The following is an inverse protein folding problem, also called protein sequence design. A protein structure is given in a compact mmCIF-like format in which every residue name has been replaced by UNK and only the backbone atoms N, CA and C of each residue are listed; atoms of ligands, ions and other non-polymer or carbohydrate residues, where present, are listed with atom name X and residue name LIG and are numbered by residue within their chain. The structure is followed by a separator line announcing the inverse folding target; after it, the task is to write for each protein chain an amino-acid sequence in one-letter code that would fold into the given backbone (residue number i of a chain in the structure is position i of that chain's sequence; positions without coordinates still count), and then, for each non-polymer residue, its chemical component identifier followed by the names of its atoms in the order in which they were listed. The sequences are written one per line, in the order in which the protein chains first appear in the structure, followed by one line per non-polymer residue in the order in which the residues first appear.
data_IF_167170643212
#
_entry.id   IF_167170643212
#
_cell.length_a   1.000
_cell.length_b   1.000
_cell.length_c   1.000
_cell.angle_alpha   90.00
_cell.angle_beta   90.00
_cell.angle_gamma   90.00
#
_symmetry.space_group_name_H-M   'P 1'
#
loop_
_entity.id
_entity.type
_entity.pdbx_description
1 polymer ?
#
# COMPACT_ATOMS: atom_id res chain seq x y z
N UNK A 1 4.11 -14.49 5.39
CA UNK A 1 4.31 -14.85 4.08
C UNK A 1 5.61 -13.82 3.31
N UNK A 2 6.58 -14.36 2.46
CA UNK A 2 7.95 -13.84 2.05
C UNK A 2 7.62 -13.34 0.69
N UNK A 3 8.07 -11.98 0.04
CA UNK A 3 8.11 -11.22 -0.66
C UNK A 3 8.07 -12.34 -2.63
N UNK A 4 9.12 -12.97 -2.04
CA UNK A 4 9.38 -13.98 -2.84
C UNK A 4 8.11 -14.70 -3.53
N UNK A 5 7.39 -14.81 -2.35
CA UNK A 5 6.35 -15.81 -2.59
C UNK A 5 4.64 -14.88 -3.47
N UNK A 6 5.01 -13.87 -3.97
CA UNK A 6 4.14 -12.43 -4.94
C UNK A 6 4.54 -12.71 -6.03
N UNK A 7 3.93 -13.02 -7.03
CA UNK A 7 3.84 -13.12 -8.21
C UNK A 7 4.49 -11.90 -8.55
N UNK A 8 5.75 -11.82 -9.72
CA UNK A 8 6.21 -10.90 -10.26
C UNK A 8 6.17 -9.95 -10.93
N UNK A 9 4.72 -9.95 -11.62
CA UNK A 9 3.77 -8.86 -12.06
C UNK A 9 3.15 -7.98 -11.28
N UNK A 10 3.18 -8.82 -9.92
CA UNK A 10 2.34 -8.12 -8.59
C UNK A 10 3.13 -7.11 -8.80
N UNK A 11 4.09 -7.17 -8.05
CA UNK A 11 5.50 -6.35 -7.82
C UNK A 11 5.94 -5.53 -8.42
N UNK A 12 5.99 -5.81 -10.23
CA UNK A 12 6.39 -4.97 -11.25
C UNK A 12 5.54 -3.76 -10.93
N UNK A 13 4.28 -4.30 -10.95
CA UNK A 13 3.26 -3.08 -10.65
C UNK A 13 3.46 -2.27 -9.80
N UNK A 14 3.41 -2.71 -9.06
CA UNK A 14 3.93 -1.86 -7.18
C UNK A 14 5.26 -1.08 -7.47
N UNK A 15 5.66 -0.94 -7.98
CA UNK A 15 7.32 -0.74 -7.94
C UNK A 15 6.67 0.12 -8.84
N UNK A 16 5.97 0.70 -9.99
CA UNK A 16 5.78 1.32 -11.10
C UNK A 16 5.03 2.19 -10.27
N UNK A 17 4.35 2.02 -9.56
CA UNK A 17 3.41 3.10 -8.48
C UNK A 17 3.91 3.79 -7.31
N UNK A 18 5.16 2.97 -6.59
CA UNK A 18 5.37 3.42 -5.89
C UNK A 18 6.60 4.76 -6.08
N UNK A 19 6.96 4.24 -7.49
CA UNK A 19 7.99 5.20 -8.37
C UNK A 19 7.15 6.81 -8.70
N UNK A 20 5.64 5.99 -8.85
CA UNK A 20 4.78 7.36 -9.61
C UNK A 20 4.34 7.95 -8.13
N UNK A 21 3.93 7.82 -7.03
CA UNK A 21 3.58 8.24 -5.87
C UNK A 21 4.80 9.39 -5.17
N UNK A 22 5.75 8.63 -5.53
CA UNK A 22 7.08 9.79 -4.57
C UNK A 22 7.03 10.56 -5.50
N UNK A 23 6.74 10.99 -6.09
CA UNK A 23 6.57 12.21 -7.26
C UNK A 23 5.92 13.32 -6.30
N UNK A 24 5.21 12.85 -5.15
CA UNK A 24 4.00 13.76 -4.87
C UNK A 24 4.21 13.36 -3.12
N UNK A 25 4.62 12.47 -3.04
CA UNK A 25 4.92 11.99 -1.04
C UNK A 25 5.90 11.70 -1.06
N UNK A 26 6.53 11.84 0.43
CA UNK A 26 7.63 11.88 1.08
C UNK A 26 7.17 9.97 2.00
N UNK A 27 7.67 8.88 0.92
CA UNK A 27 6.84 7.99 1.51
C UNK A 27 7.60 7.07 2.82
N UNK A 28 7.18 6.95 4.06
CA UNK A 28 7.77 6.65 5.01
C UNK A 28 7.77 4.68 5.17
N UNK A 29 6.64 4.12 4.45
CA UNK A 29 6.38 2.63 4.44
C UNK A 29 5.56 2.24 3.26
N UNK A 30 4.97 1.62 2.42
CA UNK A 30 4.82 0.43 1.62
C UNK A 30 4.74 -0.57 1.74
N UNK A 31 3.34 -1.35 2.42
CA UNK A 31 3.28 -2.70 2.88
C UNK A 31 1.95 -3.21 2.05
N UNK A 32 2.38 -4.14 1.44
CA UNK A 32 1.40 -5.02 0.85
C UNK A 32 0.48 -5.67 2.10
N UNK A 33 -0.93 -5.56 2.04
CA UNK A 33 -1.92 -6.44 2.66
C UNK A 33 -3.45 -7.38 2.33
N UNK A 34 -3.65 -7.76 3.02
CA UNK A 34 -5.24 -8.86 2.43
C UNK A 34 -4.44 -9.70 1.58
N UNK A 35 -5.45 -9.94 0.43
CA UNK A 35 -5.56 -11.62 0.03
C UNK A 35 -3.93 -11.76 -0.36
N UNK A 36 -3.19 -10.91 -1.55
CA UNK A 36 -1.72 -11.17 -1.64
C UNK A 36 -1.25 -11.57 -1.02
N UNK A 37 -1.00 -10.41 0.19
CA UNK A 37 -0.24 -10.98 1.28
C UNK A 37 -0.33 -12.14 1.93
N UNK A 38 -1.92 -12.62 1.96
CA UNK A 38 -1.93 -14.00 2.95
C UNK A 38 -1.83 -15.14 1.65
N UNK A 39 -1.67 -14.62 0.81
CA UNK A 39 -1.12 -16.23 -0.47
C UNK A 39 -2.87 -16.72 -0.84
N UNK A 40 -3.86 -16.26 -0.63
CA UNK A 40 -5.33 -16.12 -1.08
C UNK A 40 -6.07 -15.48 -2.18
N UNK A 41 -5.36 -15.06 -2.90
CA UNK A 41 -5.75 -14.29 -4.00
C UNK A 41 -5.98 -14.62 -4.84
N UNK A 42 -7.30 -14.46 -6.39
CA UNK A 42 -7.09 -15.09 -7.59
C UNK A 42 -7.27 -13.82 -7.94
N UNK A 43 -7.42 -13.66 -9.30
CA UNK A 43 -6.88 -12.86 -10.98
C UNK A 43 -8.09 -11.88 -10.48
N UNK A 44 -8.77 -11.79 -9.95
CA UNK A 44 -9.80 -10.34 -9.65
C UNK A 44 -9.66 -9.78 -8.45
N UNK A 45 -9.01 -10.22 -7.77
CA UNK A 45 -8.34 -9.73 -6.15
C UNK A 45 -7.54 -8.32 -6.19
N UNK A 46 -8.34 -7.33 -5.60
CA UNK A 46 -7.73 -6.39 -5.40
C UNK A 46 -6.05 -6.07 -4.80
N UNK A 47 -5.42 -4.94 -5.21
CA UNK A 47 -4.22 -5.62 -4.81
C UNK A 47 -3.82 -4.36 -3.63
N UNK A 48 -4.10 -4.70 -2.33
CA UNK A 48 -4.00 -3.75 -0.89
C UNK A 48 -3.28 -3.45 -0.43
N UNK A 49 -3.17 -1.88 -0.75
CA UNK A 49 -1.44 -1.18 -0.02
C UNK A 49 -1.61 -0.70 0.81
N UNK A 50 -0.75 -0.08 1.99
CA UNK A 50 -1.11 1.05 2.67
C UNK A 50 0.43 1.55 2.23
N UNK A 51 -0.05 2.99 2.58
CA UNK A 51 0.94 4.36 1.98
C UNK A 51 0.68 5.27 3.06
N UNK A 52 2.27 5.06 3.63
CA UNK A 52 2.36 5.49 5.26
C UNK A 52 3.49 6.42 4.82
N UNK A 53 2.76 7.67 5.43
CA UNK A 53 3.55 9.25 5.26
C UNK A 53 2.78 10.45 5.86
N UNK A 54 4.57 11.16 5.93
CA UNK A 54 3.61 12.39 7.02
C UNK A 54 3.15 13.10 6.32
N UNK A 55 3.40 13.13 4.71
CA UNK A 55 2.56 14.40 4.10
C UNK A 55 0.84 14.20 3.63
N UNK A 56 0.32 12.80 4.14
CA UNK A 56 -0.76 12.22 4.30
C UNK A 56 -1.58 13.30 5.65
N UNK A 57 -2.03 13.87 5.38
CA UNK A 57 -3.17 14.69 6.06
C UNK A 57 -4.42 14.32 6.20
N UNK A 58 -4.95 14.48 5.34
CA UNK A 58 -6.36 14.16 5.18
C UNK A 58 -6.54 12.39 4.43
N UNK A 59 -6.82 11.38 5.39
CA UNK A 59 -6.97 10.18 4.75
C UNK A 59 -7.96 9.70 3.67
N UNK A 60 -9.19 10.44 3.66
CA UNK A 60 -10.19 10.51 2.42
C UNK A 60 -9.78 11.23 1.06
N UNK A 61 -8.83 12.71 1.43
CA UNK A 61 -8.76 13.48 -0.10
C UNK A 61 -7.57 12.85 -0.67
N UNK A 62 -6.37 12.18 0.28
CA UNK A 62 -5.24 11.70 0.15
C UNK A 62 -5.24 10.44 -0.54
N UNK A 63 -6.70 9.63 0.29
CA UNK A 63 -7.17 8.13 -0.42
C UNK A 63 -7.54 8.40 -1.90
N UNK A 64 -8.22 9.68 -2.81
CA UNK A 64 -8.74 9.88 -3.87
C UNK A 64 -7.37 10.02 -4.91
N UNK A 65 -6.72 10.80 -4.36
CA UNK A 65 -5.64 11.15 -4.74
C UNK A 65 -4.58 10.13 -5.65
N UNK A 66 -4.18 9.83 -4.27
CA UNK A 66 -3.30 8.11 -4.69
C UNK A 66 -4.02 6.55 -5.56
N UNK A 67 -5.33 7.04 -5.73
CA UNK A 67 -6.50 6.32 -6.50
C UNK A 67 -6.07 6.58 -7.86
N UNK A 68 -6.35 8.31 -7.85
CA UNK A 68 -6.24 8.41 -9.22
C UNK A 68 -4.91 8.24 -9.63
N UNK A 69 -4.02 8.10 -8.99
CA UNK A 69 -2.60 7.81 -10.04
C UNK A 69 -2.19 6.26 -9.57
N UNK A 70 -2.97 5.45 -9.77
CA UNK A 70 -2.60 4.17 -10.42
C UNK A 70 -3.33 3.79 -11.61
N UNK A 71 -3.94 5.19 -12.64
CA UNK A 71 -3.74 5.07 -13.70
C UNK A 71 -3.11 4.63 -14.92
N UNK A 72 -2.81 4.42 -15.56
CA UNK A 72 -2.22 3.47 -16.72
C UNK A 72 -1.19 2.54 -16.28
N UNK A 73 -1.33 2.12 -14.88
CA UNK A 73 -0.37 0.88 -13.93
C UNK A 73 -0.97 -0.31 -13.71
N UNK A 74 -2.09 0.04 -12.96
CA UNK A 74 -2.83 -0.93 -12.39
C UNK A 74 -4.01 -0.82 -11.81
N UNK A 75 -4.90 -0.79 -12.26
CA UNK A 75 -6.34 -0.09 -11.72
C UNK A 75 -6.56 -1.36 -9.95
N UNK A 76 -6.50 -2.65 -10.50
CA UNK A 76 -6.54 -3.68 -8.95
C UNK A 76 -5.78 -3.11 -8.24
N UNK A 77 -5.10 -2.04 -7.74
CA UNK A 77 -3.86 -1.16 -6.85
C UNK A 77 -5.21 -0.63 -6.07
N UNK A 78 -5.23 -0.62 -4.67
CA UNK A 78 -6.15 -0.23 -3.90
C UNK A 78 -5.21 0.84 -2.40
N UNK A 79 -4.89 1.69 -2.42
CA UNK A 79 -4.46 2.50 -1.65
C UNK A 79 -5.31 2.65 -0.36
N UNK A 80 -4.21 2.60 0.82
CA UNK A 80 -4.78 3.62 1.87
C UNK A 80 -3.98 4.03 2.30
N UNK A 81 -4.20 5.21 2.32
CA UNK A 81 -3.62 6.18 3.15
C UNK A 81 -3.55 6.56 4.50
N UNK A 82 -2.24 6.85 4.94
CA UNK A 82 -2.60 6.29 6.63
C UNK A 82 -1.16 7.56 6.77
N UNK A 83 -1.56 8.28 7.85
CA UNK A 83 -0.44 9.68 8.12
C UNK A 83 0.74 8.64 9.35
N UNK A 84 1.71 8.81 8.60
CA UNK A 84 2.54 7.87 9.58
C UNK A 84 2.66 8.17 11.81
N UNK A 85 2.62 9.48 11.71
CA UNK A 85 2.38 9.15 13.36
C UNK A 85 0.72 7.77 13.69
N UNK A 86 0.16 8.14 12.79
CA UNK A 86 -1.20 7.30 13.29
C UNK A 86 -0.31 6.09 13.41
N UNK A 87 0.07 5.93 12.09
CA UNK A 87 0.78 4.38 12.03
C UNK A 87 1.65 4.32 13.07
N UNK A 88 2.73 4.48 13.83
CA UNK A 88 3.56 4.44 14.50
C UNK A 88 2.67 4.47 15.79
N UNK A 89 1.61 4.28 16.42
CA UNK A 89 1.26 4.95 17.63
C UNK A 89 0.19 3.89 17.76
N UNK A 90 -0.21 2.71 16.17
CA UNK A 90 -1.52 1.80 16.00
C UNK A 90 -2.51 2.32 16.31
N UNK A 91 -2.58 3.73 15.94
CA UNK A 91 -4.02 4.03 16.53
C UNK A 91 -5.66 3.72 16.06
N UNK A 92 -5.24 2.21 15.20
CA UNK A 92 -6.69 1.36 15.03
C UNK A 92 -6.51 0.43 14.76
N UNK A 93 -7.69 -0.68 15.38
CA UNK A 93 -6.90 -2.24 14.83
C UNK A 93 -6.86 -2.43 13.28
N UNK A 94 -7.62 -1.70 12.29
CA UNK A 94 -7.29 -1.91 10.74
C UNK A 94 -5.65 -1.60 10.66
N UNK A 95 -4.87 -0.95 11.45
CA UNK A 95 -3.21 -0.55 11.50
C UNK A 95 -2.85 -1.86 12.10
N UNK A 96 -3.41 -1.90 13.25
CA UNK A 96 -2.17 -3.44 14.08
C UNK A 96 -2.87 -4.74 13.06
N UNK A 97 -4.02 -5.09 12.18
CA UNK A 97 -3.97 -6.05 11.54
C UNK A 97 -2.81 -5.89 10.36
N UNK A 98 -2.16 -4.25 9.28
CA UNK A 98 -1.62 -4.33 8.61
C UNK A 98 -0.07 -4.85 8.87
N UNK A 99 0.02 -4.30 10.13
CA UNK A 99 1.59 -4.64 10.95
C UNK A 99 1.93 -6.28 10.88
N UNK A 100 0.57 -6.93 11.31
CA UNK A 100 0.38 -7.98 12.11
C UNK A 100 0.86 -8.91 10.74
N UNK A 101 0.08 -8.80 9.76
CA UNK A 101 -0.18 -9.86 8.53
C UNK A 101 0.43 -9.04 7.30
N UNK A 102 0.93 -7.74 7.36
CA UNK A 102 1.21 -7.66 6.30
C UNK A 102 2.69 -7.91 5.76
N UNK A 103 3.16 -7.28 4.31
CA UNK A 103 4.47 -7.28 3.86
C UNK A 103 5.22 -5.95 3.80
N UNK A 104 6.13 -5.97 3.98
CA UNK A 104 6.97 -4.45 3.86
C UNK A 104 7.24 -4.98 2.68
N UNK A 105 7.22 -3.42 2.01
CA UNK A 105 7.76 -3.24 0.21
C UNK A 105 8.59 -1.92 -0.13
N UNK A 106 8.35 -1.40 0.72
CA UNK A 106 9.30 -0.53 0.88
C UNK A 106 9.42 0.63 2.62
N UNK A 107 10.84 0.84 2.82
CA UNK A 107 10.89 1.56 4.10
C UNK A 107 11.75 2.59 3.86
N UNK A 108 11.85 3.88 3.98
CA UNK A 108 12.51 5.17 4.09
C UNK A 108 13.55 4.75 4.42
#
# INVERSE_FOLDING_TARGET
MVKSKINIDILNSIEKYIERISKFYNIDYIILFGSYAKGDNHNDSDIDIAVVSKDITDSFDDGVKLMSLTWGIDTRIEPHAINTEDFNIVDTPFIAEIIRSGVELYVA
#
